data_IF_515522406284
#
_entry.id   IF_515522406284
#
_cell.length_a   1.000
_cell.length_b   1.000
_cell.length_c   1.000
_cell.angle_alpha   90.00
_cell.angle_beta   90.00
_cell.angle_gamma   90.00
#
_symmetry.space_group_name_H-M   'P 1'
#
loop_
_entity.id
_entity.type
_entity.pdbx_description
1 polymer ?
#
# COMPACT_ATOMS: atom_id res chain seq x y z
N UNK A 1 -13.27 2.33 -18.09
CA UNK A 1 -12.22 1.34 -18.88
C UNK A 1 -11.52 0.75 -18.17
N UNK A 2 -11.64 -0.72 -17.11
CA UNK A 2 -10.96 -0.86 -16.17
C UNK A 2 -9.42 -1.66 -16.66
N UNK A 3 -9.43 -1.75 -17.95
CA UNK A 3 -7.85 -2.17 -18.73
C UNK A 3 -7.67 -3.45 -18.17
N UNK A 4 -8.54 -4.16 -17.42
CA UNK A 4 -8.23 -5.63 -16.83
C UNK A 4 -9.99 -6.30 -16.31
N UNK A 5 -10.18 -7.50 -16.07
CA UNK A 5 -11.10 -7.67 -15.28
C UNK A 5 -11.22 -6.96 -14.14
N UNK A 6 -12.38 -6.91 -13.48
CA UNK A 6 -12.64 -6.07 -11.81
C UNK A 6 -12.07 -7.95 -10.97
N UNK A 7 -11.83 -8.19 -10.42
CA UNK A 7 -11.75 -8.98 -9.37
C UNK A 7 -12.98 -9.69 -8.86
N UNK A 8 -13.30 -11.03 -8.58
CA UNK A 8 -14.68 -10.19 -8.32
C UNK A 8 -14.95 -10.82 -6.33
N UNK A 9 -13.50 -10.82 -5.54
CA UNK A 9 -13.74 -10.80 -4.29
C UNK A 9 -14.08 -9.71 -4.08
N UNK A 10 -12.56 -8.76 -5.17
CA UNK A 10 -12.88 -6.92 -5.05
C UNK A 10 -14.27 -6.49 -4.91
N UNK A 11 -15.00 -7.10 -6.60
CA UNK A 11 -16.38 -6.84 -6.42
C UNK A 11 -17.54 -6.74 -5.08
N UNK A 12 -17.09 -8.10 -4.70
CA UNK A 12 -18.43 -8.64 -3.30
C UNK A 12 -17.73 -7.87 -2.20
N UNK A 13 -16.64 -7.28 -1.93
CA UNK A 13 -16.39 -5.79 -1.12
C UNK A 13 -17.07 -4.83 -1.86
N UNK A 14 -16.34 -3.92 -2.91
CA UNK A 14 -16.49 -2.99 -3.23
C UNK A 14 -18.30 -2.57 -4.05
N UNK A 15 -18.75 -3.59 -4.48
CA UNK A 15 -20.04 -3.37 -5.20
C UNK A 15 -19.78 -3.34 -6.98
N UNK A 16 -18.18 -2.11 -7.45
CA UNK A 16 -18.20 -1.92 -8.53
C UNK A 16 -17.88 -3.18 -9.73
N UNK A 17 -18.94 -3.15 -10.50
CA UNK A 17 -18.72 -4.06 -11.81
C UNK A 17 -18.06 -3.69 -12.70
N UNK A 18 -17.71 -4.59 -13.70
CA UNK A 18 -16.62 -3.89 -15.19
C UNK A 18 -17.88 -3.50 -15.62
N UNK A 19 -19.42 -3.57 -16.20
CA UNK A 19 -20.04 -2.57 -16.62
C UNK A 19 -19.77 -1.25 -16.06
N UNK A 20 -20.09 -1.16 -14.91
CA UNK A 20 -20.11 -0.01 -14.16
C UNK A 20 -19.04 1.27 -14.63
N UNK A 21 -18.28 0.24 -14.91
CA UNK A 21 -16.76 1.16 -15.25
C UNK A 21 -16.59 1.27 -16.95
N UNK A 22 -17.42 0.49 -17.48
CA UNK A 22 -16.75 0.30 -18.61
C UNK A 22 -16.81 1.51 -20.01
N UNK A 23 -17.38 2.26 -19.71
CA UNK A 23 -17.41 3.53 -20.85
C UNK A 23 -16.37 4.63 -20.06
N UNK A 24 -15.91 4.48 -18.62
CA UNK A 24 -15.25 5.61 -17.75
C UNK A 24 -13.67 5.60 -18.66
N UNK A 25 -13.41 6.85 -18.25
CA UNK A 25 -12.12 7.58 -18.42
C UNK A 25 -11.22 6.65 -18.45
N UNK A 26 -10.16 5.99 -18.43
CA UNK A 26 -8.98 5.14 -17.79
C UNK A 26 -7.88 6.70 -17.33
N UNK A 27 -7.58 5.43 -15.87
CA UNK A 27 -6.61 6.46 -15.24
C UNK A 27 -5.69 7.84 -15.60
N UNK A 28 -4.89 7.30 -16.60
CA UNK A 28 -3.79 8.04 -17.25
C UNK A 28 -4.72 9.89 -18.23
N UNK A 29 -5.68 9.61 -18.57
CA UNK A 29 -6.68 10.47 -18.51
C UNK A 29 -6.98 11.40 -17.68
N UNK A 30 -7.11 10.94 -16.38
CA UNK A 30 -7.37 12.30 -15.17
C UNK A 30 -5.88 12.41 -14.52
N UNK A 31 -5.05 11.50 -14.55
CA UNK A 31 -3.97 11.47 -14.06
C UNK A 31 -3.32 12.40 -13.76
N UNK A 32 -2.58 13.69 -14.83
CA UNK A 32 -2.79 14.97 -14.37
C UNK A 32 -3.16 16.14 -13.63
N UNK A 33 -4.76 15.83 -13.98
CA UNK A 33 -5.52 16.78 -13.57
C UNK A 33 -5.63 16.34 -11.42
N UNK A 34 -5.23 15.28 -11.26
CA UNK A 34 -5.11 14.31 -9.87
C UNK A 34 -4.11 14.80 -9.24
N UNK A 35 -2.78 15.13 -10.42
CA UNK A 35 -1.55 14.95 -10.30
C UNK A 35 -1.69 16.32 -9.23
N UNK A 36 -2.14 17.90 -10.33
CA UNK A 36 -2.30 18.92 -9.90
C UNK A 36 -3.29 19.27 -8.62
N UNK A 37 -4.22 18.40 -8.74
CA UNK A 37 -5.25 18.60 -7.39
C UNK A 37 -4.07 17.74 -5.81
N UNK A 38 -3.50 17.40 -6.20
CA UNK A 38 -2.97 16.69 -4.94
C UNK A 38 -2.10 17.49 -4.70
N UNK A 39 -1.30 18.53 -5.64
CA UNK A 39 0.14 19.66 -5.47
C UNK A 39 -0.35 20.94 -4.76
N UNK A 40 -0.20 21.44 -3.72
CA UNK A 40 0.98 20.55 -2.67
C UNK A 40 0.51 20.21 -1.20
N UNK A 41 -0.83 19.36 -1.19
CA UNK A 41 -2.05 18.62 -0.35
C UNK A 41 -1.01 17.54 0.62
N UNK A 42 -1.00 17.81 2.23
CA UNK A 42 -0.55 16.69 2.77
C UNK A 42 -2.15 15.93 2.73
N UNK A 43 -1.78 14.31 3.08
CA UNK A 43 -2.30 13.08 2.37
C UNK A 43 -2.68 12.37 3.77
N UNK A 44 -4.18 11.90 4.16
CA UNK A 44 -4.76 11.25 5.28
C UNK A 44 -5.18 10.32 4.44
N UNK A 45 -5.57 9.07 5.38
CA UNK A 45 -6.54 8.16 5.30
C UNK A 45 -6.47 6.99 6.24
N UNK A 46 -7.00 5.85 6.02
CA UNK A 46 -6.90 4.76 6.68
C UNK A 46 -6.41 3.68 6.00
N UNK A 47 -5.03 3.24 6.40
CA UNK A 47 -4.09 2.29 5.62
C UNK A 47 -3.90 2.85 4.36
N UNK A 48 -3.39 4.47 4.55
CA UNK A 48 -3.21 5.24 3.06
C UNK A 48 -1.61 4.48 2.93
N UNK A 49 -1.09 4.21 4.32
CA UNK A 49 0.90 3.86 3.92
C UNK A 49 0.94 2.37 3.37
N UNK A 50 -0.34 1.49 3.38
CA UNK A 50 -0.01 0.59 2.82
C UNK A 50 -0.39 0.04 1.41
N UNK A 51 -1.46 1.09 1.37
CA UNK A 51 -2.32 0.52 0.05
C UNK A 51 -2.88 2.04 -0.74
N UNK A 52 -3.44 2.66 -0.50
CA UNK A 52 -3.86 3.87 -1.10
C UNK A 52 -3.13 4.60 -1.76
N UNK A 53 -1.33 5.11 -1.16
CA UNK A 53 -0.33 6.05 -1.51
C UNK A 53 0.48 5.00 -2.40
N UNK A 54 0.88 3.75 -2.51
CA UNK A 54 1.98 2.90 -3.19
C UNK A 54 0.96 2.35 -4.08
N UNK A 55 -0.14 2.69 -4.58
CA UNK A 55 -1.36 2.17 -5.65
C UNK A 55 -1.30 3.55 -6.68
N UNK A 56 -1.62 4.93 -5.60
CA UNK A 56 -1.45 5.46 -6.95
C UNK A 56 -0.15 5.82 -7.20
N UNK A 57 1.28 5.94 -6.87
CA UNK A 57 2.75 6.16 -6.82
C UNK A 57 2.81 5.15 -8.07
N UNK A 58 2.55 3.61 -8.16
CA UNK A 58 2.48 3.03 -9.48
C UNK A 58 1.19 3.22 -10.49
N UNK A 59 0.55 4.09 -10.44
CA UNK A 59 -0.42 4.50 -11.04
C UNK A 59 0.09 5.73 -12.06
N UNK A 60 0.58 6.58 -11.22
CA UNK A 60 1.07 7.68 -11.89
C UNK A 60 2.65 7.46 -12.71
N UNK A 61 3.03 6.14 -12.01
CA UNK A 61 3.86 6.20 -12.78
C UNK A 61 4.05 5.59 -13.94
N UNK A 62 3.13 4.64 -14.26
CA UNK A 62 2.16 4.24 -15.04
C UNK A 62 1.60 4.94 -16.50
N UNK A 63 1.64 6.59 -16.17
CA UNK A 63 1.42 7.81 -16.55
C UNK A 63 2.34 8.83 -16.74
N UNK A 64 3.67 8.31 -16.84
CA UNK A 64 4.67 8.93 -16.83
C UNK A 64 4.54 10.28 -16.30
N UNK A 65 3.79 9.92 -14.91
CA UNK A 65 4.09 11.09 -13.80
C UNK A 65 4.82 10.58 -12.48
N UNK A 66 6.32 10.99 -12.25
CA UNK A 66 6.87 11.23 -10.84
C UNK A 66 5.82 11.37 -10.23
N UNK A 67 5.23 10.88 -9.02
CA UNK A 67 4.94 11.30 -7.55
C UNK A 67 5.48 10.90 -6.42
N UNK A 68 6.16 12.16 -6.62
CA UNK A 68 6.94 12.21 -5.23
C UNK A 68 6.18 12.55 -3.41
N UNK A 69 6.17 11.79 -3.03
CA UNK A 69 5.26 11.77 -1.75
C UNK A 69 5.86 12.09 -0.41
N UNK A 70 8.05 11.92 -0.51
CA UNK A 70 8.49 12.53 0.39
C UNK A 70 8.41 13.69 0.98
N UNK A 71 7.86 14.80 -0.01
CA UNK A 71 7.61 16.03 0.55
C UNK A 71 6.49 16.48 0.93
N UNK A 72 5.48 15.31 1.28
CA UNK A 72 4.41 15.49 1.58
C UNK A 72 4.00 14.69 3.13
N UNK A 73 3.19 15.37 3.86
CA UNK A 73 2.92 14.63 5.37
C UNK A 73 1.89 13.95 4.97
N UNK A 74 2.02 12.85 5.41
CA UNK A 74 1.13 11.34 5.82
C UNK A 74 0.57 10.83 6.77
N UNK A 75 -0.81 11.19 7.23
CA UNK A 75 -1.29 10.68 8.05
C UNK A 75 -2.21 9.59 7.88
N UNK A 76 -1.81 8.35 8.51
CA UNK A 76 -2.64 7.42 8.37
C UNK A 76 -3.15 6.91 10.35
N UNK A 77 -4.83 7.21 9.51
CA UNK A 77 -5.67 6.67 11.07
C UNK A 77 -5.29 5.34 11.58
N UNK A 78 -5.75 4.35 10.43
CA UNK A 78 -4.75 2.81 11.22
C UNK A 78 -3.70 3.03 12.14
N UNK A 79 -2.17 3.80 11.30
CA UNK A 79 -0.86 3.35 11.89
C UNK A 79 -1.34 3.89 13.79
N UNK A 80 -2.19 5.30 13.50
CA UNK A 80 -2.06 5.59 15.52
C UNK A 80 -2.94 4.68 16.00
N UNK A 81 -4.06 4.06 15.07
CA UNK A 81 -5.05 3.11 15.80
C UNK A 81 -4.40 1.99 16.60
N UNK A 82 -3.24 1.21 15.79
CA UNK A 82 -2.65 0.47 16.12
C UNK A 82 -1.66 0.62 17.08
N UNK A 83 -1.17 1.48 16.76
CA UNK A 83 0.07 2.04 18.53
C UNK A 83 -0.83 2.51 19.03
N UNK A 84 -1.76 3.18 19.40
CA UNK A 84 -2.43 3.93 20.64
C UNK A 84 -3.78 2.64 21.48
N UNK A 85 -3.84 1.64 20.28
CA UNK A 85 -4.55 0.01 20.72
C UNK A 85 -3.88 -1.02 20.69
N UNK A 86 -2.91 -1.30 21.47
CA UNK A 86 -2.12 -2.35 21.68
C UNK A 86 -3.17 -3.94 21.69
N UNK A 87 -3.10 -4.63 21.39
CA UNK A 87 -3.76 -5.83 21.11
C UNK A 87 -4.07 -6.95 22.29
N UNK A 88 -4.73 -6.44 23.39
CA UNK A 88 -4.81 -6.92 24.70
C UNK A 88 -6.82 -7.36 24.77
N UNK A 89 -6.99 -8.00 25.56
CA UNK A 89 -8.20 -8.58 25.73
C UNK A 89 -9.15 -7.59 26.28
N UNK A 90 -8.76 -6.42 26.80
CA UNK A 90 -9.78 -5.48 27.14
C UNK A 90 -10.11 -4.28 25.82
N UNK A 91 -9.13 -4.29 24.95
CA UNK A 91 -9.03 -3.89 23.21
C UNK A 91 -10.08 -4.53 22.79
N UNK A 92 -10.17 -5.92 22.59
CA UNK A 92 -11.63 -6.93 22.33
C UNK A 92 -12.41 -6.97 22.98
N UNK A 93 -12.50 -6.48 23.79
CA UNK A 93 -13.67 -6.35 24.43
C UNK A 93 -13.99 -5.44 24.42
N UNK A 94 -13.64 -3.88 23.84
CA UNK A 94 -14.40 -2.98 23.43
C UNK A 94 -14.33 -2.83 22.16
N UNK A 95 -13.89 -3.43 21.44
CA UNK A 95 -14.25 -3.80 19.58
C UNK A 95 -15.63 -4.67 19.76
N UNK A 96 -15.68 -5.75 20.50
CA UNK A 96 -16.98 -6.75 20.43
C UNK A 96 -18.05 -6.30 20.98
N UNK A 97 -17.84 -5.46 22.42
CA UNK A 97 -18.92 -4.92 22.95
C UNK A 97 -19.58 -3.66 22.73
N UNK A 98 -18.95 -2.68 21.93
CA UNK A 98 -18.79 -1.29 21.17
C UNK A 98 -18.99 -0.59 19.71
N UNK A 99 -20.23 -1.06 19.48
CA UNK A 99 -20.99 -0.36 18.03
C UNK A 99 -20.54 -0.91 16.90
N UNK A 100 -21.48 -1.18 16.04
CA UNK A 100 -21.62 -1.83 14.81
C UNK A 100 -21.40 -0.14 13.55
N UNK A 101 -21.00 -0.32 12.80
CA UNK A 101 -21.12 0.38 11.56
C UNK A 101 -21.78 -0.25 10.71
N UNK A 102 -23.12 0.27 10.01
CA UNK A 102 -23.84 -0.24 9.29
C UNK A 102 -24.08 1.03 8.38
N UNK A 103 -23.41 0.88 7.15
CA UNK A 103 -23.83 1.65 6.37
C UNK A 103 -22.43 0.87 4.95
N UNK A 104 -23.22 0.95 3.35
CA UNK A 104 -22.00 0.57 2.27
C UNK A 104 -20.95 1.27 1.93
N UNK A 105 -20.30 0.30 1.61
CA UNK A 105 -18.40 1.05 1.16
C UNK A 105 -19.03 1.87 -0.43
N UNK A 106 -18.90 2.78 0.10
CA UNK A 106 -18.91 4.41 -0.59
C UNK A 106 -17.38 4.94 -0.67
N UNK A 107 -16.88 5.55 -1.28
CA UNK A 107 -15.59 6.03 -1.24
C UNK A 107 -15.98 7.09 -0.50
N UNK A 108 -16.72 8.05 -0.85
CA UNK A 108 -17.06 9.32 0.08
C UNK A 108 -17.60 9.36 1.36
N UNK A 109 -18.53 7.92 1.91
CA UNK A 109 -18.79 7.62 2.96
C UNK A 109 -17.35 7.26 4.25
N UNK A 110 -16.36 6.40 3.21
CA UNK A 110 -15.14 6.09 3.79
C UNK A 110 -14.57 7.21 4.34
N UNK A 111 -14.36 8.12 3.07
CA UNK A 111 -13.05 9.83 3.77
C UNK A 111 -14.11 9.96 5.25
N UNK A 112 -15.18 10.56 4.98
CA UNK A 112 -16.06 11.14 5.91
C UNK A 112 -15.75 10.44 7.45
N UNK A 113 -16.05 8.95 7.16
CA UNK A 113 -15.76 8.07 8.70
C UNK A 113 -14.15 8.65 8.68
N UNK A 114 -13.06 8.20 8.20
CA UNK A 114 -12.03 8.63 8.15
C UNK A 114 -11.26 9.87 9.03
N UNK A 115 -11.82 10.65 8.24
CA UNK A 115 -11.99 12.15 8.97
C UNK A 115 -12.51 12.41 10.44
N UNK A 116 -13.58 11.82 10.86
CA UNK A 116 -14.47 11.72 11.97
C UNK A 116 -13.43 10.84 13.30
N UNK A 117 -13.17 9.48 12.40
CA UNK A 117 -11.75 8.93 13.30
C UNK A 117 -10.53 9.81 13.82
N UNK A 118 -10.01 10.59 12.91
CA UNK A 118 -8.99 11.44 13.22
C UNK A 118 -9.19 12.39 14.41
N UNK A 119 -10.45 12.61 14.27
CA UNK A 119 -11.27 13.81 15.17
C UNK A 119 -11.28 12.99 16.71
N UNK A 120 -12.20 12.00 16.26
CA UNK A 120 -12.05 10.81 17.52
C UNK A 120 -10.80 10.43 18.86
N UNK A 121 -9.65 9.95 17.73
CA UNK A 121 -8.10 9.93 18.40
C UNK A 121 -7.45 11.20 18.92
N UNK A 122 -7.47 12.39 18.39
CA UNK A 122 -7.24 13.62 18.69
C UNK A 122 -7.70 13.85 20.29
N UNK A 123 -9.02 13.73 20.57
CA UNK A 123 -10.05 13.36 21.60
C UNK A 123 -9.53 12.87 22.63
N UNK A 124 -9.18 11.63 22.09
CA UNK A 124 -9.11 10.65 23.20
C UNK A 124 -7.74 10.34 23.20
N UNK A 125 -6.81 10.35 22.58
CA UNK A 125 -5.48 10.65 22.63
C UNK A 125 -4.29 11.76 23.03
N UNK A 126 -4.25 12.33 24.07
CA UNK A 126 -4.13 13.73 24.38
C UNK A 126 -2.21 14.03 24.08
N UNK A 127 -2.03 12.76 24.63
CA UNK A 127 -0.41 12.46 23.88
C UNK A 127 -0.35 12.55 22.46
N UNK A 128 -1.59 12.42 21.96
CA UNK A 128 -1.28 12.42 19.97
C UNK A 128 -0.35 13.56 19.90
N UNK A 129 0.63 14.00 18.61
CA UNK A 129 1.03 15.09 18.51
C UNK A 129 -0.04 16.31 17.79
N UNK A 130 -0.21 17.44 17.76
CA UNK A 130 -0.80 18.26 17.80
C UNK A 130 0.18 18.99 16.07
N UNK A 131 0.97 19.06 15.97
CA UNK A 131 1.76 19.71 14.90
C UNK A 131 1.36 18.31 13.66
N UNK A 132 1.61 18.87 12.67
CA UNK A 132 1.22 17.96 11.19
C UNK A 132 2.97 17.36 11.08
N UNK A 133 3.66 18.11 11.26
CA UNK A 133 5.45 17.37 10.79
C UNK A 133 5.39 16.39 12.27
N UNK A 134 4.86 16.30 13.34
CA UNK A 134 5.00 15.45 14.33
C UNK A 134 4.27 14.15 13.98
N UNK A 135 2.86 14.86 13.51
CA UNK A 135 2.09 13.85 13.51
C UNK A 135 2.20 12.72 12.25
N UNK A 136 2.73 13.65 11.30
CA UNK A 136 3.33 12.59 10.04
C UNK A 136 4.01 12.09 10.53
N UNK A 137 5.60 12.19 10.97
CA UNK A 137 6.88 11.30 11.80
C UNK A 137 6.23 10.44 12.69
N UNK A 138 5.01 10.38 13.91
CA UNK A 138 4.36 9.53 14.48
C UNK A 138 4.06 8.39 13.68
N UNK A 139 3.08 8.16 12.55
CA UNK A 139 2.65 7.80 11.69
C UNK A 139 3.94 6.95 11.05
N UNK A 140 5.09 7.20 10.21
CA UNK A 140 6.08 7.26 9.76
C UNK A 140 7.09 6.12 10.53
N UNK A 141 7.04 6.33 11.75
CA UNK A 141 7.71 5.28 12.67
C UNK A 141 7.13 4.47 13.14
N UNK A 142 5.79 4.18 12.60
CA UNK A 142 5.53 2.78 13.06
C UNK A 142 5.11 2.25 11.10
N UNK A 143 4.13 3.13 10.28
CA UNK A 143 3.78 2.09 9.04
C UNK A 143 4.96 3.00 7.58
N UNK A 144 6.24 2.71 8.04
CA UNK A 144 6.74 3.79 6.94
C UNK A 144 6.33 3.39 5.72
N UNK A 145 5.71 4.19 4.65
CA UNK A 145 5.94 3.94 3.25
C UNK A 145 6.35 3.08 2.61
N UNK A 146 6.56 2.12 1.82
CA UNK A 146 7.03 0.87 0.88
C UNK A 146 6.62 1.11 -0.30
N UNK A 147 7.39 1.13 -1.51
CA UNK A 147 7.37 0.74 -2.62
C UNK A 147 7.23 -0.62 -2.61
N UNK A 148 6.62 -0.59 -3.81
CA UNK A 148 6.54 -2.57 -4.34
C UNK A 148 7.14 -3.16 -4.06
N UNK A 149 8.55 -2.81 -4.05
CA UNK A 149 9.66 -3.47 -4.67
C UNK A 149 9.99 -3.43 -2.85
N UNK A 150 9.99 -2.92 -2.38
CA UNK A 150 10.61 -2.59 -0.60
C UNK A 150 9.59 -3.47 0.00
N UNK A 151 8.27 -3.76 -0.66
CA UNK A 151 7.14 -4.92 0.04
C UNK A 151 7.73 -6.27 0.48
N UNK A 152 8.23 -6.19 -0.57
CA UNK A 152 8.82 -7.48 -1.11
C UNK A 152 10.57 -7.60 -0.53
N UNK A 153 10.99 -6.82 -0.50
CA UNK A 153 12.58 -6.71 -0.69
C UNK A 153 13.26 -5.71 0.50
N UNK A 154 14.08 -6.23 1.64
CA UNK A 154 14.98 -5.49 2.32
C UNK A 154 16.01 -5.23 1.26
N UNK A 155 16.85 -3.98 1.50
CA UNK A 155 18.19 -3.36 0.71
C UNK A 155 19.06 -3.54 2.06
N UNK A 156 19.68 -5.23 1.60
CA UNK A 156 21.15 -4.57 2.67
C UNK A 156 22.36 -4.79 2.09
N UNK A 157 23.03 -3.30 1.69
CA UNK A 157 24.46 -3.31 1.15
C UNK A 157 23.76 -3.21 -0.33
N UNK A 158 24.37 -4.14 -0.95
CA UNK A 158 23.80 -3.95 -2.82
C UNK A 158 22.95 -5.34 -2.90
N UNK A 159 23.06 -6.28 -1.91
CA UNK A 159 21.76 -7.37 -1.68
C UNK A 159 20.45 -7.00 -1.77
N UNK A 160 19.38 -7.73 -2.33
CA UNK A 160 18.21 -7.70 -1.89
C UNK A 160 17.30 -8.96 -1.32
N UNK A 161 17.09 -8.85 -0.20
CA UNK A 161 16.12 -9.93 0.78
C UNK A 161 14.90 -9.96 1.11
N UNK A 162 14.12 -11.16 0.57
CA UNK A 162 12.99 -10.99 0.84
C UNK A 162 12.91 -10.99 2.30
N UNK A 163 11.27 -9.85 2.32
CA UNK A 163 11.22 -9.36 2.93
C UNK A 163 9.72 -9.98 3.54
N UNK A 164 9.19 -10.90 2.91
CA UNK A 164 8.00 -11.64 2.53
C UNK A 164 7.83 -12.84 2.23
N UNK A 165 7.02 -13.76 2.17
CA UNK A 165 6.51 -15.14 1.58
C UNK A 165 7.59 -16.39 2.02
N UNK A 166 7.76 -17.31 1.33
CA UNK A 166 8.08 -18.54 1.00
C UNK A 166 9.86 -18.19 1.93
N UNK A 167 10.28 -17.24 1.09
CA UNK A 167 12.24 -17.48 1.69
C UNK A 167 12.19 -15.92 1.96
N UNK A 168 11.24 -15.65 2.90
CA UNK A 168 11.66 -14.51 4.06
C UNK A 168 13.16 -14.69 4.89
N UNK A 169 13.68 -13.43 4.71
CA UNK A 169 15.31 -13.27 5.41
C UNK A 169 16.09 -13.91 4.52
N UNK A 170 15.87 -14.58 3.31
CA UNK A 170 17.38 -15.24 2.57
C UNK A 170 17.15 -14.12 0.84
N UNK A 171 18.32 -13.87 0.60
CA UNK A 171 19.27 -12.63 -0.25
C UNK A 171 18.10 -13.66 -1.58
N UNK A 172 17.73 -12.75 -2.18
CA UNK A 172 17.52 -13.02 -3.44
C UNK A 172 18.30 -13.69 -4.41
N UNK A 173 19.50 -13.36 -4.87
CA UNK A 173 20.45 -14.00 -5.55
C UNK A 173 20.32 -15.16 -5.22
N UNK A 174 20.56 -15.96 -3.71
CA UNK A 174 20.26 -17.38 -3.43
C UNK A 174 19.95 -18.23 -3.72
N UNK A 175 17.93 -17.58 -3.57
CA UNK A 175 16.96 -18.29 -4.06
C UNK A 175 17.23 -18.43 -5.82
N UNK A 176 17.50 -17.56 -6.34
CA UNK A 176 18.11 -17.55 -7.75
C UNK A 176 18.54 -18.62 -8.40
N UNK A 177 19.50 -18.78 -7.61
CA UNK A 177 20.52 -20.09 -7.34
C UNK A 177 20.06 -21.25 -7.62
N UNK A 178 19.50 -21.56 -6.46
CA UNK A 178 18.78 -22.69 -6.00
C UNK A 178 17.45 -22.85 -5.69
N UNK A 179 16.77 -22.11 -5.56
CA UNK A 179 14.88 -22.46 -6.05
C UNK A 179 14.85 -21.47 -7.26
N UNK A 180 14.83 -21.60 -8.50
CA UNK A 180 14.85 -21.19 -9.43
C UNK A 180 13.12 -21.27 -9.87
N UNK A 181 12.42 -21.88 -9.99
CA UNK A 181 10.88 -22.33 -9.62
C UNK A 181 10.74 -21.54 -8.79
N UNK A 182 10.76 -21.19 -7.87
CA UNK A 182 9.72 -19.83 -7.14
C UNK A 182 10.01 -18.67 -8.21
N UNK A 183 11.12 -18.16 -8.54
CA UNK A 183 11.24 -17.07 -9.48
C UNK A 183 10.77 -16.85 -10.28
N UNK A 184 10.35 -18.19 -11.04
CA UNK A 184 9.36 -18.80 -12.18
C UNK A 184 8.08 -18.45 -11.98
N UNK A 185 7.58 -18.79 -10.99
CA UNK A 185 5.97 -18.99 -10.21
C UNK A 185 6.35 -17.23 -9.75
N UNK A 186 6.96 -16.49 -9.45
CA UNK A 186 6.51 -15.42 -9.19
C UNK A 186 6.50 -14.64 -10.65
N UNK A 187 7.08 -14.65 -11.66
CA UNK A 187 6.94 -13.90 -12.66
C UNK A 187 6.30 -14.34 -13.72
N UNK A 188 5.14 -15.42 -13.56
CA UNK A 188 4.01 -15.79 -13.83
C UNK A 188 2.65 -15.78 -12.99
N UNK A 189 2.91 -15.10 -11.57
CA UNK A 189 1.88 -14.10 -10.86
C UNK A 189 1.21 -13.05 -11.87
N UNK A 190 0.14 -12.44 -11.75
CA UNK A 190 -0.49 -11.74 -12.25
C UNK A 190 -0.78 -10.25 -11.44
N UNK A 191 -0.48 -10.63 -10.44
CA UNK A 191 -0.81 -9.38 -9.34
C UNK A 191 0.85 -8.96 -8.68
N UNK A 192 1.81 -9.30 -9.58
CA UNK A 192 3.15 -8.98 -9.65
C UNK A 192 3.74 -7.57 -9.92
N UNK A 193 3.90 -6.60 -9.05
CA UNK A 193 4.56 -5.36 -9.76
C UNK A 193 5.23 -5.49 -10.72
N UNK A 194 5.25 -4.64 -11.75
CA UNK A 194 6.80 -5.13 -12.72
C UNK A 194 8.11 -4.22 -12.28
N UNK A 195 8.04 -3.45 -11.61
CA UNK A 195 9.41 -3.18 -10.89
C UNK A 195 10.07 -4.68 -10.11
N UNK A 196 9.37 -5.37 -9.18
CA UNK A 196 9.47 -6.63 -8.63
C UNK A 196 9.65 -7.75 -9.48
N UNK A 197 9.13 -7.63 -10.90
CA UNK A 197 9.27 -8.86 -11.68
C UNK A 197 10.63 -8.93 -12.85
N UNK A 198 11.08 -7.37 -12.35
CA UNK A 198 12.04 -6.76 -13.25
C UNK A 198 13.54 -7.08 -12.76
N UNK A 199 13.21 -7.08 -11.37
CA UNK A 199 14.13 -7.50 -10.05
C UNK A 199 14.63 -8.81 -10.21
N UNK A 200 13.38 -9.07 -10.66
CA UNK A 200 13.35 -11.45 -10.22
C UNK A 200 14.03 -11.66 -11.32
N UNK A 201 13.57 -11.28 -13.00
CA UNK A 201 14.57 -11.76 -14.04
C UNK A 201 16.09 -11.03 -14.09
N UNK A 202 16.06 -10.30 -13.57
CA UNK A 202 17.84 -9.87 -14.09
C UNK A 202 18.53 -10.67 -12.98
N UNK A 203 17.74 -11.07 -11.61
CA UNK A 203 18.34 -12.19 -10.47
C UNK A 203 18.74 -13.74 -11.24
N UNK A 204 17.63 -14.03 -11.80
CA UNK A 204 17.40 -15.53 -12.72
C UNK A 204 18.64 -15.50 -13.80
N UNK A 205 18.70 -13.91 -14.38
CA UNK A 205 19.99 -13.82 -15.34
C UNK A 205 21.10 -14.32 -14.79
N UNK A 206 21.58 -13.57 -13.84
CA UNK A 206 23.06 -13.48 -13.38
C UNK A 206 22.99 -15.32 -12.87
N UNK A 207 22.11 -15.30 -12.41
CA UNK A 207 22.28 -17.10 -11.56
C UNK A 207 22.76 -17.71 -12.46
N UNK A 208 22.42 -17.73 -13.77
CA UNK A 208 22.68 -19.02 -14.78
C UNK A 208 23.76 -18.83 -15.32
N UNK A 209 24.02 -17.37 -15.43
CA UNK A 209 26.03 -17.11 -15.69
C UNK A 209 26.97 -17.52 -14.59
N UNK A 210 26.25 -17.91 -13.74
CA UNK A 210 27.66 -18.56 -12.75
C UNK A 210 27.72 -20.35 -12.60
N UNK A 211 26.27 -20.92 -13.14
CA UNK A 211 26.33 -22.23 -13.28
C UNK A 211 27.23 -23.12 -14.69
N UNK A 212 27.75 -22.08 -15.38
CA UNK A 212 28.71 -22.17 -16.70
C UNK A 212 30.01 -21.88 -16.22
#
# INVERSE_FOLDING_TARGET
NPGRPIDPEARAVHGISNEDVADEAPFAARAKSLFDLMDPCDLGGFNIRRFDLPMLIAEFKRADLEFDHRPRRVIDMQGIFHREEPRDLSAAARFYLGREHQEAHTALGDIRTTAAVLVAQMERYPDLPRDMDALHGYCDEILPIRTALEQWFNKEGEELVFRRGKHKGRPLAEVAAQEADYLEWMLGADDMDAEVLEVVREALAAGIEKDD
#
